data_IF_793583793763
#
_entry.id   IF_793583793763
#
_cell.length_a   1.000
_cell.length_b   1.000
_cell.length_c   1.000
_cell.angle_alpha   90.00
_cell.angle_beta   90.00
_cell.angle_gamma   90.00
#
_symmetry.space_group_name_H-M   'P 1'
#
loop_
_entity.id
_entity.type
_entity.pdbx_description
1 polymer ?
#
# COMPACT_ATOMS: atom_id res chain seq x y z
N UNK A 1 -35.50 -34.18 -30.31
CA UNK A 1 -36.25 -32.83 -29.84
C UNK A 1 -35.96 -32.36 -28.24
N UNK A 2 -35.87 -33.70 -27.24
CA UNK A 2 -35.62 -33.21 -26.09
C UNK A 2 -34.25 -33.16 -25.65
N UNK A 3 -33.33 -34.14 -26.46
CA UNK A 3 -31.85 -34.00 -26.08
C UNK A 3 -31.61 -32.81 -26.60
N UNK A 4 -32.16 -31.94 -27.84
CA UNK A 4 -31.34 -30.62 -28.31
C UNK A 4 -31.61 -29.35 -27.03
N UNK A 5 -33.22 -29.75 -26.57
CA UNK A 5 -33.47 -28.87 -25.46
C UNK A 5 -32.67 -29.02 -24.18
N UNK A 6 -31.76 -30.08 -23.93
CA UNK A 6 -31.80 -30.51 -22.74
C UNK A 6 -29.85 -30.06 -23.21
N UNK A 7 -29.29 -29.97 -24.39
CA UNK A 7 -27.98 -29.20 -24.29
C UNK A 7 -27.77 -27.52 -24.44
N UNK A 8 -29.14 -27.09 -24.77
CA UNK A 8 -29.19 -25.54 -24.88
C UNK A 8 -29.62 -25.43 -23.40
N UNK A 9 -29.98 -25.90 -22.57
CA UNK A 9 -30.61 -25.95 -21.07
C UNK A 9 -29.25 -26.04 -20.24
N UNK A 10 -28.23 -27.14 -20.76
CA UNK A 10 -27.25 -26.98 -19.77
C UNK A 10 -26.25 -26.17 -20.49
N UNK A 11 -26.19 -25.94 -21.58
CA UNK A 11 -24.97 -24.88 -22.62
C UNK A 11 -25.48 -23.43 -21.56
N UNK A 12 -27.04 -22.89 -21.37
CA UNK A 12 -27.54 -21.58 -20.82
C UNK A 12 -26.42 -21.81 -19.42
N UNK A 13 -26.96 -23.03 -18.83
CA UNK A 13 -26.76 -23.04 -17.25
C UNK A 13 -24.99 -23.15 -17.28
N UNK A 14 -24.05 -23.70 -17.90
CA UNK A 14 -23.12 -23.62 -17.85
C UNK A 14 -22.06 -21.99 -18.09
N UNK A 15 -23.29 -21.03 -18.89
CA UNK A 15 -22.87 -19.98 -19.01
C UNK A 15 -23.41 -18.51 -18.37
N UNK A 16 -24.15 -19.07 -17.23
CA UNK A 16 -24.42 -17.76 -16.34
C UNK A 16 -23.65 -18.09 -15.22
N UNK A 17 -22.78 -17.18 -14.49
CA UNK A 17 -22.41 -17.34 -13.31
C UNK A 17 -23.42 -17.51 -12.49
N UNK A 18 -23.29 -18.15 -11.48
CA UNK A 18 -24.26 -18.06 -10.17
C UNK A 18 -24.35 -17.32 -9.73
N UNK A 19 -25.72 -16.53 -9.17
CA UNK A 19 -25.65 -15.93 -8.29
C UNK A 19 -24.81 -15.94 -6.77
N UNK A 20 -25.31 -16.78 -6.10
CA UNK A 20 -23.98 -17.16 -5.43
C UNK A 20 -22.77 -16.56 -5.40
N UNK A 21 -22.30 -17.02 -6.55
CA UNK A 21 -20.60 -16.08 -6.64
C UNK A 21 -20.80 -14.85 -6.63
N UNK A 22 -21.21 -14.48 -7.55
CA UNK A 22 -21.61 -12.61 -7.66
C UNK A 22 -22.16 -12.30 -6.54
N UNK A 23 -22.39 -13.15 -5.53
CA UNK A 23 -22.89 -11.96 -4.15
C UNK A 23 -21.81 -12.33 -3.35
N UNK A 24 -20.53 -13.53 -3.24
CA UNK A 24 -19.09 -13.43 -2.93
C UNK A 24 -18.48 -12.76 -3.19
N UNK A 25 -18.33 -12.42 -4.43
CA UNK A 25 -17.66 -11.53 -5.26
C UNK A 25 -18.14 -9.84 -4.42
N UNK A 26 -19.21 -9.48 -4.88
CA UNK A 26 -19.64 -8.45 -3.82
C UNK A 26 -19.32 -8.45 -2.05
N UNK A 27 -19.36 -9.14 -1.53
CA UNK A 27 -18.84 -9.49 0.07
C UNK A 27 -17.55 -9.77 0.32
N UNK A 28 -16.88 -10.31 -0.96
CA UNK A 28 -15.30 -9.88 -0.72
C UNK A 28 -14.64 -8.44 -1.57
N UNK A 29 -15.41 -7.60 -2.27
CA UNK A 29 -15.02 -6.47 -2.70
C UNK A 29 -15.46 -5.58 -1.04
N UNK A 30 -16.52 -5.55 -0.35
CA UNK A 30 -16.81 -4.20 0.85
C UNK A 30 -15.63 -5.30 1.63
N UNK A 31 -15.17 -6.27 1.94
CA UNK A 31 -14.18 -7.01 2.96
C UNK A 31 -12.65 -6.18 2.45
N UNK A 32 -12.15 -5.75 1.21
CA UNK A 32 -11.25 -5.01 0.88
C UNK A 32 -11.55 -3.63 0.90
N UNK A 33 -12.86 -2.83 0.61
CA UNK A 33 -12.88 -1.70 0.89
C UNK A 33 -12.55 -1.01 2.43
N UNK A 34 -13.05 -2.19 3.03
CA UNK A 34 -13.23 -1.85 4.47
C UNK A 34 -11.22 -1.77 4.88
N UNK A 35 -11.03 -2.83 4.53
CA UNK A 35 -9.07 -3.22 4.51
C UNK A 35 -8.38 -1.87 4.29
N UNK A 36 -8.93 -1.06 2.95
CA UNK A 36 -8.64 0.22 2.29
C UNK A 36 -8.71 0.99 3.55
N UNK A 37 -9.68 1.12 4.00
CA UNK A 37 -9.99 2.44 4.99
C UNK A 37 -8.84 2.20 6.29
N UNK A 38 -8.89 0.74 6.40
CA UNK A 38 -8.12 0.56 7.68
C UNK A 38 -6.61 1.11 7.30
N UNK A 39 -6.59 0.44 6.05
CA UNK A 39 -4.58 0.79 6.03
C UNK A 39 -4.43 2.51 5.79
N UNK A 40 -5.50 3.50 5.70
CA UNK A 40 -5.60 4.90 5.73
C UNK A 40 -5.79 5.13 7.20
N UNK A 41 -6.32 4.17 7.87
CA UNK A 41 -6.19 5.12 9.28
C UNK A 41 -4.79 4.95 9.71
N UNK A 42 -3.85 3.55 9.75
CA UNK A 42 -2.87 3.30 10.30
C UNK A 42 -1.92 4.11 9.77
N UNK A 43 -2.35 4.87 8.25
CA UNK A 43 -1.27 5.63 7.24
C UNK A 43 -1.11 7.22 8.10
N UNK A 44 -2.76 7.58 8.69
CA UNK A 44 -2.75 8.81 9.63
C UNK A 44 -2.38 8.91 10.57
N UNK A 45 -2.23 7.46 11.39
CA UNK A 45 -1.22 7.75 12.70
C UNK A 45 0.42 7.90 12.40
N UNK A 46 0.70 7.10 11.31
CA UNK A 46 2.18 6.95 11.64
C UNK A 46 2.22 8.38 10.90
N UNK A 47 1.76 9.46 10.16
CA UNK A 47 1.98 10.37 9.10
C UNK A 47 1.49 11.51 10.83
N UNK A 48 1.05 11.35 11.69
CA UNK A 48 0.29 12.07 12.76
C UNK A 48 1.97 12.06 13.92
N UNK A 49 2.58 10.87 13.62
CA UNK A 49 3.54 10.50 14.96
C UNK A 49 4.76 11.46 14.42
N UNK A 50 4.62 11.53 13.28
CA UNK A 50 5.86 11.65 12.17
C UNK A 50 5.86 13.48 12.55
N UNK A 51 5.34 14.48 12.16
CA UNK A 51 4.51 15.25 12.00
C UNK A 51 4.99 15.92 13.98
N UNK A 52 4.01 15.06 14.33
CA UNK A 52 5.02 15.20 16.27
C UNK A 52 6.46 15.52 16.37
N UNK A 53 7.03 14.01 15.76
CA UNK A 53 8.85 13.97 15.98
C UNK A 53 9.36 15.08 14.72
N UNK A 54 8.78 15.57 13.25
CA UNK A 54 9.13 16.73 12.70
C UNK A 54 8.95 18.21 14.18
N UNK A 55 8.30 18.14 14.99
CA UNK A 55 8.48 19.27 15.19
C UNK A 55 9.45 19.72 16.96
N UNK A 56 9.59 17.82 17.38
CA UNK A 56 10.66 17.94 18.30
C UNK A 56 11.86 18.46 18.22
N UNK A 57 12.29 17.71 17.31
CA UNK A 57 13.38 17.60 16.08
C UNK A 57 13.49 17.85 14.71
N UNK A 58 13.19 19.10 14.00
CA UNK A 58 13.33 19.42 13.04
C UNK A 58 14.47 19.07 12.36
N UNK A 59 15.57 19.44 12.74
CA UNK A 59 16.82 19.46 11.83
C UNK A 59 17.29 17.49 11.37
N UNK A 60 16.67 16.85 12.64
CA UNK A 60 17.18 15.38 12.32
C UNK A 60 16.03 14.91 11.53
N UNK A 61 14.69 15.33 11.32
CA UNK A 61 13.76 14.61 10.84
C UNK A 61 13.48 15.02 9.22
N UNK A 62 13.50 16.42 9.03
CA UNK A 62 12.68 17.12 7.52
C UNK A 62 13.26 16.42 6.55
N UNK A 63 14.27 15.56 6.65
CA UNK A 63 14.77 15.10 5.37
C UNK A 63 13.70 13.65 5.29
N UNK A 64 13.81 13.34 6.10
CA UNK A 64 12.95 11.57 6.19
C UNK A 64 11.57 11.91 6.07
N UNK A 65 10.81 12.59 6.68
CA UNK A 65 9.46 13.32 6.88
C UNK A 65 8.98 14.10 4.94
N UNK A 66 9.91 14.74 4.54
CA UNK A 66 9.56 14.80 3.30
C UNK A 66 9.87 13.75 2.24
N UNK A 67 10.58 12.84 2.25
CA UNK A 67 10.85 11.68 1.23
C UNK A 67 9.62 11.01 1.97
N UNK A 68 8.40 10.65 3.10
CA UNK A 68 7.52 10.07 3.36
C UNK A 68 6.13 11.15 2.69
N UNK A 69 6.20 12.46 2.88
CA UNK A 69 5.11 13.03 1.90
C UNK A 69 5.53 13.10 0.58
N UNK A 70 6.87 12.52 -0.41
CA UNK A 70 6.65 12.31 -1.53
C UNK A 70 6.44 10.50 -1.68
N UNK A 71 6.19 10.36 -1.15
CA UNK A 71 5.77 8.64 -1.25
C UNK A 71 4.38 9.11 -0.85
N UNK A 72 3.68 9.62 0.12
CA UNK A 72 2.09 9.22 0.25
C UNK A 72 1.52 10.04 -1.10
N UNK A 73 2.27 11.28 -1.81
CA UNK A 73 1.46 11.69 -2.65
C UNK A 73 1.75 10.88 -4.21
N UNK A 74 3.23 10.05 -4.12
CA UNK A 74 2.75 8.67 -5.46
C UNK A 74 1.46 7.88 -5.14
N UNK A 75 1.39 7.51 -3.54
CA UNK A 75 0.45 6.18 -3.33
C UNK A 75 -0.93 6.79 -3.71
N UNK A 76 -1.28 8.20 -3.47
CA UNK A 76 -2.66 8.56 -3.57
C UNK A 76 -2.67 9.09 -5.18
N UNK A 77 -1.08 9.58 -5.81
CA UNK A 77 -1.82 9.49 -7.15
C UNK A 77 -2.14 7.95 -8.47
N UNK A 78 -1.14 7.17 -7.73
CA UNK A 78 -1.77 6.11 -8.02
C UNK A 78 -2.86 5.19 -7.93
N UNK A 79 -3.52 5.13 -6.45
CA UNK A 79 -5.07 5.10 -6.12
C UNK A 79 -6.04 5.78 -6.92
N UNK A 80 -5.74 7.10 -6.82
CA UNK A 80 -6.60 7.68 -7.67
C UNK A 80 -6.92 7.17 -9.36
N UNK A 81 -5.40 7.16 -9.42
CA UNK A 81 -5.38 6.59 -11.38
C UNK A 81 -6.14 5.25 -11.66
N UNK A 82 -5.88 4.31 -10.07
CA UNK A 82 -6.87 2.75 -10.35
C UNK A 82 -8.50 3.23 -9.80
N UNK A 83 -9.13 4.13 -8.84
CA UNK A 83 -10.10 4.55 -9.57
C UNK A 83 -11.09 4.93 -10.23
N UNK A 84 -9.95 5.65 -11.41
CA UNK A 84 -10.62 6.35 -12.49
C UNK A 84 -10.42 5.22 -13.78
N UNK A 85 -9.66 3.83 -13.66
CA UNK A 85 -9.39 3.11 -13.94
C UNK A 85 -11.04 2.06 -13.41
N UNK A 86 -11.33 1.85 -12.62
CA UNK A 86 -12.38 1.30 -11.90
C UNK A 86 -13.57 2.12 -12.54
N UNK A 87 -13.99 3.36 -12.48
CA UNK A 87 -14.80 4.17 -12.95
C UNK A 87 -15.19 3.83 -14.98
N UNK A 88 -13.95 4.03 -15.26
CA UNK A 88 -13.84 3.65 -16.66
C UNK A 88 -14.48 2.03 -17.05
N UNK A 89 -14.46 1.23 -16.58
CA UNK A 89 -14.52 -0.44 -16.88
C UNK A 89 -15.44 -0.66 -16.42
N UNK A 90 -16.33 0.19 -15.19
CA UNK A 90 -17.56 0.18 -14.91
C UNK A 90 -18.83 0.58 -16.07
N UNK A 91 -18.33 1.71 -16.73
CA UNK A 91 -19.21 2.69 -17.20
C UNK A 91 -18.91 1.62 -18.78
N UNK A 92 -18.14 1.25 -19.28
CA UNK A 92 -17.95 0.50 -20.31
C UNK A 92 -18.38 -0.78 -20.81
N UNK A 93 -19.32 -1.36 -19.46
CA UNK A 93 -19.29 -2.89 -19.50
C UNK A 93 -20.66 -2.61 -18.72
N UNK A 94 -21.17 -1.35 -17.79
CA UNK A 94 -23.03 -1.67 -17.77
C UNK A 94 -23.62 -0.51 -18.20
N UNK A 95 -24.27 -0.64 -19.90
CA UNK A 95 -24.82 -0.02 -19.76
C UNK A 95 -25.98 1.39 -19.40
N UNK A 96 -26.44 0.81 -18.36
CA UNK A 96 -27.39 1.71 -17.33
C UNK A 96 -26.29 3.16 -16.48
N UNK A 97 -25.03 2.82 -16.36
CA UNK A 97 -24.10 4.01 -15.71
C UNK A 97 -23.87 4.62 -16.97
N UNK A 98 -24.25 5.62 -16.72
CA UNK A 98 -23.65 6.35 -17.95
C UNK A 98 -22.51 7.30 -18.21
N UNK A 99 -21.82 7.36 -16.58
CA UNK A 99 -21.00 8.34 -16.57
C UNK A 99 -19.79 7.92 -15.60
N UNK A 100 -18.49 8.60 -15.76
CA UNK A 100 -17.93 7.85 -14.74
C UNK A 100 -18.17 8.48 -13.56
N UNK A 101 -18.53 9.73 -13.06
CA UNK A 101 -19.13 10.25 -12.11
C UNK A 101 -20.34 9.47 -11.22
N UNK A 102 -21.21 8.92 -12.00
CA UNK A 102 -22.10 8.06 -11.49
C UNK A 102 -21.29 6.47 -11.36
N UNK A 103 -20.39 6.10 -12.05
CA UNK A 103 -20.04 4.75 -11.80
C UNK A 103 -19.44 5.17 -10.52
N UNK A 104 -18.63 5.99 -10.17
CA UNK A 104 -17.53 6.40 -9.24
C UNK A 104 -18.52 6.52 -7.55
N UNK A 105 -19.82 7.04 -7.48
CA UNK A 105 -20.66 6.83 -6.45
C UNK A 105 -21.70 4.88 -6.73
N UNK A 106 -21.37 4.16 -7.38
CA UNK A 106 -22.05 3.00 -7.63
C UNK A 106 -21.19 1.80 -6.90
N UNK A 107 -22.05 1.26 -6.12
CA UNK A 107 -21.39 0.15 -5.33
C UNK A 107 -21.32 -0.78 -6.22
N UNK A 108 -20.74 -2.27 -6.07
CA UNK A 108 -21.00 -3.34 -7.19
C UNK A 108 -22.30 -4.40 -7.09
N UNK A 109 -22.80 -3.89 -5.77
CA UNK A 109 -23.82 -5.01 -5.22
C UNK A 109 -25.06 -4.42 -6.37
N UNK A 110 -25.11 -2.91 -6.91
CA UNK A 110 -25.71 -2.08 -7.79
C UNK A 110 -25.54 -1.97 -9.42
N UNK A 111 -24.28 -2.59 -9.57
CA UNK A 111 -23.90 -2.57 -10.51
C UNK A 111 -24.91 -3.90 -11.82
N UNK A 112 -25.27 -3.81 -12.94
CA UNK A 112 -26.47 -4.68 -13.38
C UNK A 112 -25.65 -5.98 -14.27
N UNK A 113 -24.62 -5.58 -14.84
CA UNK A 113 -23.35 -6.06 -16.07
C UNK A 113 -22.42 -6.75 -14.78
N UNK A 114 -22.53 -7.25 -13.85
CA UNK A 114 -21.60 -7.87 -13.03
C UNK A 114 -20.78 -9.62 -13.60
N UNK A 115 -21.96 -10.14 -14.21
CA UNK A 115 -20.93 -11.03 -14.70
C UNK A 115 -20.77 -11.14 -16.38
N UNK A 116 -20.64 -9.64 -16.81
CA UNK A 116 -19.91 -9.46 -17.96
C UNK A 116 -18.38 -9.66 -18.07
N UNK A 117 -17.95 -10.75 -18.60
CA UNK A 117 -16.74 -11.07 -18.75
C UNK A 117 -16.00 -10.60 -20.37
N UNK A 118 -16.47 -9.90 -21.82
CA UNK A 118 -16.35 -10.01 -22.86
C UNK A 118 -15.75 -8.39 -22.71
N UNK A 119 -16.83 -7.39 -22.23
CA UNK A 119 -16.47 -5.80 -22.71
C UNK A 119 -15.25 -5.63 -21.21
N UNK A 120 -15.02 -6.12 -20.05
CA UNK A 120 -13.88 -5.74 -19.21
C UNK A 120 -12.57 -6.47 -19.91
N UNK A 121 -12.72 -7.84 -20.07
CA UNK A 121 -11.57 -7.91 -21.30
C UNK A 121 -10.96 -7.24 -22.56
N UNK A 122 -11.97 -6.87 -22.93
CA UNK A 122 -11.48 -5.69 -23.95
C UNK A 122 -10.56 -4.34 -23.59
N UNK A 123 -11.31 -3.85 -22.51
CA UNK A 123 -10.90 -3.23 -21.70
C UNK A 123 -9.59 -2.87 -21.23
N UNK A 124 -9.11 -4.10 -20.32
CA UNK A 124 -7.76 -4.35 -19.88
C UNK A 124 -6.66 -4.74 -20.95
N UNK A 125 -6.94 -5.93 -22.14
CA UNK A 125 -6.18 -6.44 -22.71
C UNK A 125 -6.28 -5.68 -24.17
N UNK A 126 -7.39 -4.75 -24.72
CA UNK A 126 -7.03 -3.96 -25.31
C UNK A 126 -7.94 -5.29 -26.69
N UNK A 127 -7.58 -5.22 -27.75
CA UNK A 127 -7.77 -5.39 -29.42
C UNK A 127 -6.51 -5.66 -29.98
N UNK A 128 -6.45 -6.78 -31.17
CA UNK A 128 -5.42 -6.99 -32.40
C UNK A 128 -4.45 -5.84 -32.49
N UNK A 129 -5.46 -4.36 -32.58
CA UNK A 129 -4.96 -3.55 -32.83
C UNK A 129 -4.56 -2.31 -31.86
N UNK A 130 -5.06 -2.23 -30.74
CA UNK A 130 -5.09 -1.52 -29.73
C UNK A 130 -4.83 -1.76 -28.31
N UNK A 131 -3.50 -1.38 -27.91
CA UNK A 131 -2.85 -1.53 -26.37
C UNK A 131 -4.41 -1.36 -25.22
N UNK A 132 -4.36 -2.47 -24.44
CA UNK A 132 -5.30 -2.03 -23.26
C UNK A 132 -4.78 -1.46 -22.02
N UNK A 133 -5.85 -1.36 -21.17
CA UNK A 133 -5.37 -0.51 -20.39
C UNK A 133 -4.23 -1.57 -19.21
N UNK A 134 -4.12 -2.13 -18.93
CA UNK A 134 -3.37 -3.38 -18.16
C UNK A 134 -1.88 -3.42 -18.50
N UNK A 135 -1.77 -2.72 -19.65
CA UNK A 135 -0.20 -2.40 -20.14
C UNK A 135 0.12 -1.02 -19.40
N UNK A 136 -0.64 -0.23 -19.72
CA UNK A 136 -0.64 1.27 -18.78
C UNK A 136 -0.30 0.98 -17.25
N UNK A 137 -1.16 0.21 -16.78
CA UNK A 137 -1.20 -0.49 -15.72
C UNK A 137 0.06 -1.14 -14.77
N UNK A 138 0.76 -1.80 -16.03
CA UNK A 138 2.10 -2.38 -16.21
C UNK A 138 3.07 -1.24 -15.24
N UNK A 139 3.10 -0.09 -16.48
CA UNK A 139 4.16 0.92 -16.64
C UNK A 139 3.74 1.73 -15.40
N UNK A 140 2.90 2.17 -14.60
CA UNK A 140 2.57 2.52 -13.71
C UNK A 140 3.16 1.72 -12.22
N UNK A 141 2.79 0.54 -12.23
CA UNK A 141 3.24 -0.09 -11.08
C UNK A 141 4.91 -0.38 -10.99
N UNK A 142 5.57 -0.51 -11.81
CA UNK A 142 6.90 -0.70 -12.16
C UNK A 142 7.92 0.56 -11.87
N UNK A 143 7.20 1.95 -12.13
CA UNK A 143 7.77 3.17 -11.61
C UNK A 143 7.07 3.05 -10.58
N UNK A 144 6.02 3.21 -9.61
CA UNK A 144 5.73 3.06 -8.43
C UNK A 144 6.81 2.26 -7.46
N UNK A 145 7.01 0.80 -7.98
CA UNK A 145 7.73 0.31 -7.42
C UNK A 145 9.34 0.90 -7.02
N UNK A 146 9.57 1.14 -8.14
CA UNK A 146 10.98 1.84 -8.39
C UNK A 146 11.56 3.04 -7.68
N UNK A 147 10.11 4.15 -7.63
CA UNK A 147 10.37 5.12 -7.02
C UNK A 147 10.14 4.71 -5.38
N UNK A 148 9.15 3.70 -5.13
CA UNK A 148 9.12 3.72 -3.34
C UNK A 148 10.50 3.22 -2.93
N UNK A 149 11.50 2.42 -4.03
CA UNK A 149 12.42 1.89 -3.10
C UNK A 149 13.38 3.19 -2.99
N UNK A 150 13.76 3.41 -4.26
CA UNK A 150 14.61 4.78 -3.76
C UNK A 150 14.38 5.68 -2.45
N UNK A 151 12.99 5.36 -2.13
CA UNK A 151 12.91 6.50 -0.70
C UNK A 151 13.84 5.62 0.65
N UNK A 152 13.82 4.98 0.41
CA UNK A 152 14.50 3.55 1.97
C UNK A 152 16.22 3.66 1.16
N UNK A 153 17.13 3.55 2.41
CA UNK A 153 18.35 2.80 2.60
C UNK A 153 18.22 2.02 1.68
N UNK A 154 19.98 1.94 0.76
CA UNK A 154 20.41 0.50 -0.04
C UNK A 154 19.92 -0.81 0.71
N UNK A 155 20.58 -0.97 2.00
CA UNK A 155 20.71 -1.75 3.26
C UNK A 155 18.77 -2.22 3.50
N UNK A 156 18.19 -1.80 2.74
CA UNK A 156 16.89 -2.28 3.55
C UNK A 156 15.96 -2.22 2.36
N UNK A 157 16.62 -1.87 1.28
CA UNK A 157 15.55 -1.97 0.11
C UNK A 157 14.92 -3.33 -0.04
N UNK A 158 15.76 -4.50 0.07
CA UNK A 158 15.46 -6.17 -0.24
C UNK A 158 14.56 -6.33 0.90
N UNK A 159 14.39 -5.77 2.09
CA UNK A 159 13.58 -5.80 3.04
C UNK A 159 12.07 -5.61 2.75
N UNK A 160 11.85 -4.61 1.75
CA UNK A 160 10.53 -4.28 1.13
C UNK A 160 9.34 -4.96 0.84
N UNK A 161 8.44 -5.26 0.90
CA UNK A 161 7.34 -5.85 0.36
C UNK A 161 6.39 -4.58 -0.14
N UNK A 162 6.70 -4.16 -1.35
CA UNK A 162 5.85 -3.62 -2.18
C UNK A 162 4.77 -4.24 -2.66
N UNK A 163 4.73 -5.27 -2.76
CA UNK A 163 3.36 -5.73 -3.67
C UNK A 163 4.19 -5.57 -5.01
N UNK A 164 2.31 -5.54 -6.15
CA UNK A 164 2.03 -4.67 -7.30
C UNK A 164 3.76 -5.15 -7.98
N UNK A 165 3.64 -6.48 -8.40
CA UNK A 165 4.82 -7.30 -8.95
C UNK A 165 4.60 -7.63 -10.52
N UNK A 166 4.64 -6.88 -11.47
CA UNK A 166 3.67 -7.80 -12.93
C UNK A 166 5.09 -8.23 -13.12
N UNK A 167 5.64 -8.78 -12.39
CA UNK A 167 7.23 -10.17 -13.19
C UNK A 167 6.89 -11.00 -12.72
N UNK A 168 6.97 -12.15 -13.41
CA UNK A 168 6.69 -13.86 -12.60
C UNK A 168 6.31 -14.52 -13.69
N UNK A 169 6.22 -15.86 -13.15
CA UNK A 169 5.99 -17.14 -14.09
C UNK A 169 4.41 -17.21 -14.31
N UNK A 170 3.48 -16.45 -14.75
CA UNK A 170 2.07 -16.75 -14.41
C UNK A 170 1.76 -17.72 -15.77
N UNK A 171 1.33 -18.87 -14.93
CA UNK A 171 0.61 -20.08 -15.52
C UNK A 171 -0.68 -20.07 -15.93
N UNK A 172 -1.42 -20.39 -16.94
CA UNK A 172 -3.14 -21.25 -17.06
C UNK A 172 -3.07 -22.41 -16.44
N UNK A 173 -4.39 -23.00 -16.18
CA UNK A 173 -4.83 -23.61 -16.34
C UNK A 173 -4.64 -24.87 -16.93
N UNK A 174 -3.98 -25.07 -17.96
CA UNK A 174 -3.41 -25.84 -19.15
C UNK A 174 -1.94 -26.14 -18.71
N UNK A 175 -0.95 -25.42 -17.72
CA UNK A 175 0.33 -25.31 -17.27
C UNK A 175 0.97 -24.37 -18.19
N UNK A 176 0.18 -23.55 -19.62
CA UNK A 176 0.72 -22.61 -20.50
C UNK A 176 1.08 -21.69 -19.83
N UNK A 177 2.34 -21.06 -20.28
CA UNK A 177 2.81 -19.36 -19.78
C UNK A 177 1.81 -18.38 -20.34
N UNK A 178 1.58 -17.55 -19.57
CA UNK A 178 0.86 -16.12 -20.12
C UNK A 178 1.43 -15.21 -19.52
N UNK A 179 0.89 -14.22 -19.99
CA UNK A 179 1.34 -12.25 -19.24
C UNK A 179 0.79 -12.12 -18.48
N UNK A 180 0.82 -11.15 -17.08
CA UNK A 180 0.63 -10.71 -15.92
C UNK A 180 -1.14 -10.17 -16.46
N UNK A 181 -1.30 -9.55 -17.42
CA UNK A 181 -2.42 -8.83 -18.34
C UNK A 181 -2.66 -10.13 -18.42
N UNK A 182 -3.19 -10.48 -19.02
CA UNK A 182 -4.03 -12.47 -19.11
C UNK A 182 -4.24 -13.31 -18.11
N UNK A 183 -3.47 -13.38 -16.85
CA UNK A 183 -3.43 -13.86 -16.15
C UNK A 183 -4.96 -13.32 -14.49
N UNK A 184 -4.36 -12.13 -14.60
CA UNK A 184 -5.54 -11.68 -14.12
C UNK A 184 -6.70 -11.36 -15.08
N UNK A 185 -6.82 -10.18 -16.15
CA UNK A 185 -7.74 -10.10 -16.83
C UNK A 185 -8.40 -10.58 -18.16
N UNK A 186 -7.95 -11.56 -18.53
CA UNK A 186 -8.55 -12.65 -19.43
C UNK A 186 -9.47 -13.29 -19.03
N UNK A 187 -10.78 -13.12 -19.89
CA UNK A 187 -12.00 -13.78 -19.57
C UNK A 187 -12.47 -13.75 -17.73
N UNK A 188 -12.08 -12.76 -17.28
CA UNK A 188 -12.26 -12.77 -16.05
C UNK A 188 -14.06 -11.44 -15.95
N UNK A 189 -14.70 -11.63 -14.86
CA UNK A 189 -15.59 -11.33 -15.01
C UNK A 189 -15.33 -9.45 -14.44
N UNK A 190 -16.36 -8.72 -14.58
CA UNK A 190 -16.52 -7.57 -14.15
C UNK A 190 -16.67 -7.25 -12.67
N UNK A 191 -16.93 -7.90 -12.26
CA UNK A 191 -17.10 -8.49 -10.08
C UNK A 191 -15.63 -8.34 -9.85
N UNK A 192 -15.40 -9.80 -10.75
CA UNK A 192 -13.87 -10.21 -9.94
C UNK A 192 -12.76 -8.84 -10.64
N UNK A 193 -12.49 -8.20 -11.46
CA UNK A 193 -11.85 -7.33 -12.09
C UNK A 193 -12.27 -5.63 -10.72
N UNK A 194 -13.29 -5.78 -9.97
CA UNK A 194 -13.58 -4.57 -9.02
C UNK A 194 -12.77 -4.93 -7.78
N UNK A 195 -12.75 -6.31 -7.87
CA UNK A 195 -11.99 -6.78 -6.48
C UNK A 195 -10.49 -7.19 -6.41
N UNK A 196 -10.29 -7.41 -7.77
CA UNK A 196 -8.51 -7.23 -8.18
C UNK A 196 -8.12 -5.38 -7.91
N UNK A 197 -9.03 -5.00 -8.86
CA UNK A 197 -8.28 -3.74 -8.59
C UNK A 197 -8.38 -3.19 -6.95
N UNK A 198 -9.30 -3.32 -5.90
CA UNK A 198 -9.06 -2.71 -4.59
C UNK A 198 -8.37 -3.44 -3.95
N UNK A 199 -7.93 -5.23 -4.04
CA UNK A 199 -6.42 -5.33 -3.84
C UNK A 199 -5.57 -4.80 -4.30
N UNK A 200 -5.36 -4.14 -5.59
CA UNK A 200 -4.05 -3.40 -5.65
C UNK A 200 -3.87 -2.41 -5.18
N UNK A 201 -5.04 -1.58 -5.07
CA UNK A 201 -5.29 -0.30 -4.12
C UNK A 201 -4.73 -0.56 -2.23
N UNK A 202 -4.98 -1.70 -2.25
CA UNK A 202 -4.64 -2.42 -0.51
C UNK A 202 -3.27 -2.49 -0.74
N UNK A 203 -2.47 -3.21 -1.77
CA UNK A 203 -0.87 -3.48 -2.06
C UNK A 203 -0.04 -2.19 -2.33
N UNK A 204 -0.79 -1.45 -2.59
CA UNK A 204 -0.10 0.37 -2.73
C UNK A 204 -0.11 0.88 -1.45
N UNK A 205 -1.24 0.95 -0.61
CA UNK A 205 -1.47 1.82 1.17
C UNK A 205 -0.28 0.24 1.75
N UNK A 206 -0.53 -0.77 1.65
CA UNK A 206 0.43 -1.45 2.71
C UNK A 206 2.09 -1.12 2.07
N UNK A 207 2.61 -0.85 0.97
CA UNK A 207 3.95 -0.72 0.31
C UNK A 207 3.98 0.89 0.98
N UNK A 208 3.23 1.59 0.82
CA UNK A 208 3.25 3.47 1.67
C UNK A 208 3.70 3.40 2.99
N UNK A 209 2.66 2.28 4.09
CA UNK A 209 2.75 1.93 4.99
C UNK A 209 4.43 1.68 5.28
N UNK A 210 4.81 0.27 5.07
CA UNK A 210 5.89 -0.26 5.22
C UNK A 210 7.51 1.22 4.89
N UNK A 211 7.10 1.70 4.10
CA UNK A 211 7.97 2.63 3.40
C UNK A 211 8.50 3.64 4.43
N UNK A 212 7.01 4.42 4.46
CA UNK A 212 6.75 5.23 5.75
C UNK A 212 7.28 5.10 7.28
N UNK A 213 6.79 3.73 7.45
CA UNK A 213 7.50 2.97 8.72
C UNK A 213 9.02 3.02 9.21
N UNK A 214 9.28 2.45 8.03
CA UNK A 214 11.15 2.57 7.42
C UNK A 214 11.60 3.74 7.41
N UNK A 215 11.11 4.84 7.31
CA UNK A 215 11.29 5.97 7.45
C UNK A 215 11.68 6.74 8.74
N UNK A 216 10.67 6.27 9.28
CA UNK A 216 10.04 6.44 10.97
C UNK A 216 11.19 6.40 11.58
N UNK A 217 11.40 5.08 11.63
CA UNK A 217 12.82 3.85 12.40
C UNK A 217 14.02 4.78 11.68
N UNK A 218 14.70 5.05 10.52
CA UNK A 218 15.85 6.02 10.74
C UNK A 218 15.82 7.41 11.88
N UNK A 219 14.67 7.76 11.85
CA UNK A 219 14.54 8.88 12.99
C UNK A 219 15.06 8.43 14.51
N UNK A 220 14.36 7.23 15.29
CA UNK A 220 14.55 6.50 16.26
C UNK A 220 15.97 6.02 16.59
N UNK A 221 16.43 5.75 15.14
CA UNK A 221 17.86 4.80 15.03
C UNK A 221 18.78 6.21 15.23
N UNK A 222 18.70 7.41 14.92
CA UNK A 222 19.40 8.51 15.22
C UNK A 222 19.43 9.11 16.46
N UNK A 223 18.79 9.14 16.81
CA UNK A 223 18.41 9.48 18.87
C UNK A 223 19.27 8.45 19.72
N UNK A 224 19.30 7.25 19.29
CA UNK A 224 20.21 6.40 20.13
C UNK A 224 21.46 6.77 20.00
N UNK A 225 22.24 7.32 18.93
CA UNK A 225 23.63 7.80 18.74
C UNK A 225 23.95 8.61 19.57
N UNK A 226 24.41 7.67 20.60
CA UNK A 226 25.51 8.51 21.71
C UNK A 226 26.95 8.85 21.48
N UNK A 227 27.09 10.07 21.35
CA UNK A 227 28.70 10.06 20.76
C UNK A 227 29.61 9.85 21.76
N UNK A 228 29.36 9.72 23.26
CA UNK A 228 30.48 9.37 24.01
C UNK A 228 29.59 8.61 25.47
N UNK A 229 29.96 7.65 25.75
CA UNK A 229 29.84 7.10 27.45
C UNK A 229 31.02 7.50 28.30
N UNK A 230 30.33 8.39 29.04
CA UNK A 230 31.10 8.71 30.45
C UNK A 230 30.53 8.16 31.96
N UNK A 231 31.81 7.85 32.68
CA UNK A 231 31.41 7.94 33.81
C UNK A 231 31.73 8.90 34.61
N UNK A 232 30.13 9.31 35.69
CA UNK A 232 30.66 10.64 36.32
C UNK A 232 30.37 9.71 37.93
N UNK A 233 31.20 10.65 38.54
CA UNK A 233 31.10 10.19 40.18
C UNK A 233 30.61 11.21 40.51
N UNK A 234 29.52 11.61 41.63
CA UNK A 234 28.64 12.45 42.19
C UNK A 234 29.20 12.05 44.28
N UNK A 235 30.26 12.54 44.09
CA UNK A 235 30.89 12.75 45.58
C UNK A 235 29.14 13.24 46.64
N UNK A 236 29.09 11.80 47.96
CA UNK A 236 27.84 12.74 48.82
C UNK A 236 28.14 13.74 49.96
N UNK A 237 29.54 13.54 49.54
CA UNK A 237 30.46 14.69 50.61
C UNK A 237 31.58 15.32 49.43
N UNK A 238 31.53 16.87 49.82
CA UNK A 238 32.80 17.36 48.89
C UNK A 238 34.14 17.20 49.91
N UNK A 239 34.57 16.80 51.37
CA UNK A 239 35.08 16.70 52.07
C UNK A 239 35.14 15.49 52.91
N UNK A 240 36.11 14.85 53.32
CA UNK A 240 36.42 13.26 53.83
C UNK A 240 37.44 13.69 54.77
N UNK A 241 37.62 13.31 56.55
CA UNK A 241 38.65 13.27 56.99
C UNK A 241 39.13 12.34 56.96
N UNK A 242 41.19 12.11 57.26
CA UNK A 242 41.33 11.39 57.56
C UNK A 242 40.84 10.33 57.97
N UNK A 243 40.82 8.93 57.57
CA UNK A 243 40.48 7.57 58.61
C UNK A 243 38.84 7.45 58.25
N UNK A 244 38.08 8.47 57.72
CA UNK A 244 36.74 8.30 57.35
C UNK A 244 36.50 7.52 55.50
N UNK A 245 35.62 6.88 55.32
CA UNK A 245 35.00 6.25 54.00
C UNK A 245 34.72 7.30 53.36
N UNK A 246 35.50 7.51 52.39
CA UNK A 246 33.94 8.19 51.23
C UNK A 246 33.67 7.55 50.47
N UNK A 247 32.18 8.06 50.21
CA UNK A 247 31.14 7.61 49.82
C UNK A 247 31.07 8.37 48.47
N UNK A 248 30.54 7.89 47.21
CA UNK A 248 29.99 8.48 45.98
C UNK A 248 29.18 7.23 45.29
N UNK A 249 28.39 8.53 44.73
CA UNK A 249 27.30 7.53 43.65
C UNK A 249 28.37 7.90 42.66
N UNK A 250 27.78 6.55 41.54
CA UNK A 250 28.76 6.22 39.81
C UNK A 250 27.36 6.45 39.39
N UNK A 251 27.50 7.25 38.09
CA UNK A 251 26.68 7.15 37.05
C UNK A 251 27.06 6.90 35.73
N UNK A 252 26.75 6.30 35.07
CA UNK A 252 26.99 6.31 33.87
C UNK A 252 25.85 6.51 33.14
N UNK A 253 26.67 7.74 32.38
CA UNK A 253 25.71 8.66 31.02
C UNK A 253 26.28 8.54 30.03
N UNK A 254 25.01 8.79 29.23
CA UNK A 254 25.57 8.27 27.59
C UNK A 254 25.02 9.69 27.04
N UNK A 255 25.91 10.56 26.37
CA UNK A 255 25.82 11.77 26.23
C UNK A 255 25.86 11.91 24.53
N UNK A 256 24.57 12.95 24.23
CA UNK A 256 25.15 13.60 22.61
C UNK A 256 25.55 14.75 22.65
N UNK A 257 26.75 14.79 22.19
CA UNK A 257 28.00 16.36 21.72
C UNK A 257 27.61 16.88 20.57
N UNK A 258 26.47 16.69 19.61
CA UNK A 258 26.04 17.44 18.87
C UNK A 258 24.59 18.43 19.27
N UNK A 259 23.86 18.12 20.39
CA UNK A 259 22.56 18.70 21.09
C UNK A 259 23.38 19.77 21.81
N UNK A 260 22.67 21.05 21.81
CA UNK A 260 22.82 22.21 22.35
C UNK A 260 21.81 22.26 23.29
N UNK A 261 21.59 21.66 24.62
CA UNK A 261 20.11 22.24 25.30
C UNK A 261 20.39 23.59 25.37
N UNK A 262 19.12 24.34 25.37
CA UNK A 262 18.58 25.57 26.55
C UNK A 262 18.34 25.35 27.87
N UNK A 263 19.28 25.45 28.61
CA UNK A 263 18.84 25.27 29.90
C UNK A 263 18.05 26.90 30.20
N UNK A 264 16.82 26.82 31.25
CA UNK A 264 16.52 28.00 31.08
C UNK A 264 16.32 27.57 32.90
N UNK A 265 16.63 28.55 33.50
CA UNK A 265 16.14 28.48 35.00
C UNK A 265 15.20 29.90 35.49
N UNK A 266 14.58 29.76 36.61
CA UNK A 266 13.43 30.52 36.74
C UNK A 266 14.26 31.32 38.24
#
# INVERSE_FOLDING_TARGET
>A
MIGMMYLVLTALLALNVSKDILTAFVTVNKSMEETNANFKTKLDETYAKFDQQKSLSPDKVTEYWQKAQDAKKLSQELVDYLRVVRNEVITATDRNIKSVQQADTTDLKDISAKDNFDDPTRYFLGTDVTKGKADEMITKFADFRSRMTNFVKPEDQAKLQLGLSTEGKFIDEYGKAQSWKEHYFSRTILAADLVLLNKFIAEIRNAEYDVVSRLYSYISATDFKFSEISAKVIPLRQYVFKGESFEAEVLVAAYDTTGSPKVMYR
#
